data_IF_900111030147
#
_entry.id   IF_900111030147
#
_cell.length_a   1.000
_cell.length_b   1.000
_cell.length_c   1.000
_cell.angle_alpha   90.00
_cell.angle_beta   90.00
_cell.angle_gamma   90.00
#
_symmetry.space_group_name_H-M   'P 1'
#
loop_
_entity.id
_entity.type
_entity.pdbx_description
1 polymer ?
#
# COMPACT_ATOMS: atom_id res chain seq x y z
N UNK A 1 20.49 5.79 43.21
CA UNK A 1 20.29 5.03 42.28
C UNK A 1 20.11 3.33 42.83
N UNK A 2 18.91 2.37 42.66
CA UNK A 2 18.98 1.40 43.48
C UNK A 2 19.21 0.73 42.39
N UNK A 3 20.42 -0.52 43.00
CA UNK A 3 20.19 -1.38 41.45
C UNK A 3 19.19 -2.42 41.84
N UNK A 4 18.83 -3.26 40.43
CA UNK A 4 17.55 -3.92 40.09
C UNK A 4 18.31 -5.38 41.34
N UNK A 5 19.70 -5.71 41.54
CA UNK A 5 20.24 -6.38 42.33
C UNK A 5 20.18 -6.04 43.25
N UNK A 6 20.04 -5.27 43.89
CA UNK A 6 19.51 -5.09 45.82
C UNK A 6 18.73 -5.18 46.02
N UNK A 7 17.15 -5.26 45.30
CA UNK A 7 16.38 -5.41 45.26
C UNK A 7 15.91 -6.85 45.77
N UNK A 8 16.56 -7.60 45.05
CA UNK A 8 16.85 -9.30 45.01
C UNK A 8 17.56 -9.70 46.24
N UNK A 9 17.80 -8.74 46.97
CA UNK A 9 18.89 -9.32 47.91
C UNK A 9 20.41 -9.55 47.60
N UNK A 10 20.94 -9.68 46.54
CA UNK A 10 21.90 -9.95 45.60
C UNK A 10 22.84 -9.04 45.85
N UNK A 11 23.29 -8.11 47.34
CA UNK A 11 24.22 -7.61 47.71
C UNK A 11 25.55 -8.51 47.40
N UNK A 12 26.36 -8.57 46.55
CA UNK A 12 27.82 -8.40 46.20
C UNK A 12 28.28 -7.23 45.83
N UNK A 13 29.49 -7.10 46.66
CA UNK A 13 30.32 -6.28 46.43
C UNK A 13 31.19 -6.81 45.21
N UNK A 14 31.26 -5.94 43.97
CA UNK A 14 32.29 -6.40 42.66
C UNK A 14 31.36 -7.35 41.85
N UNK A 15 30.35 -8.32 42.63
CA UNK A 15 30.40 -9.21 42.05
C UNK A 15 28.72 -9.49 40.99
N UNK A 16 27.80 -8.01 40.55
CA UNK A 16 26.95 -7.77 40.24
C UNK A 16 26.89 -8.49 38.70
N UNK A 17 28.01 -8.85 38.57
CA UNK A 17 28.64 -9.34 36.89
C UNK A 17 28.42 -10.78 37.09
N UNK A 18 28.38 -11.14 38.04
CA UNK A 18 28.61 -13.04 38.62
C UNK A 18 27.64 -13.83 38.23
N UNK A 19 26.51 -12.98 38.68
CA UNK A 19 25.09 -13.80 38.73
C UNK A 19 24.67 -14.77 37.63
N UNK A 20 24.11 -15.82 37.31
CA UNK A 20 23.66 -17.14 36.77
C UNK A 20 22.25 -16.11 36.69
N UNK A 21 21.19 -16.96 35.67
CA UNK A 21 20.13 -16.21 35.32
C UNK A 21 19.30 -17.00 36.41
N UNK A 22 19.73 -18.46 37.00
CA UNK A 22 19.40 -19.30 37.91
C UNK A 22 19.74 -18.52 39.39
N UNK A 23 20.87 -17.89 39.50
CA UNK A 23 21.17 -17.57 40.99
C UNK A 23 19.73 -16.10 41.13
N UNK A 24 19.51 -15.30 40.30
CA UNK A 24 18.52 -14.04 40.00
C UNK A 24 17.17 -14.96 40.33
N UNK A 25 16.67 -16.09 39.46
CA UNK A 25 15.56 -16.97 40.07
C UNK A 25 15.20 -17.13 41.27
N UNK A 26 16.25 -18.14 41.43
CA UNK A 26 16.00 -18.56 43.21
C UNK A 26 16.04 -16.83 44.44
N UNK A 27 16.91 -16.05 43.83
CA UNK A 27 16.55 -15.00 44.93
C UNK A 27 15.57 -14.35 44.99
N UNK A 28 14.80 -14.39 43.50
CA UNK A 28 13.56 -14.15 43.57
C UNK A 28 12.18 -14.77 43.98
N UNK A 29 12.82 -15.94 44.27
CA UNK A 29 11.76 -16.86 44.94
C UNK A 29 11.38 -16.64 46.13
N UNK A 30 12.89 -16.85 46.74
CA UNK A 30 12.51 -16.69 47.92
C UNK A 30 12.39 -14.94 48.58
N UNK A 31 12.71 -14.21 47.75
CA UNK A 31 12.34 -12.78 48.13
C UNK A 31 10.18 -12.59 48.42
N UNK A 32 10.15 -13.24 46.73
CA UNK A 32 8.73 -13.06 46.86
C UNK A 32 7.79 -13.71 47.81
N UNK A 33 8.65 -15.33 48.47
CA UNK A 33 7.73 -15.61 49.30
C UNK A 33 7.84 -15.10 51.09
N UNK A 34 8.88 -14.15 51.19
CA UNK A 34 9.56 -13.17 52.29
C UNK A 34 8.30 -12.01 52.26
N UNK A 35 8.05 -11.45 51.04
CA UNK A 35 7.79 -10.39 50.92
C UNK A 35 6.29 -10.24 50.47
N UNK A 36 5.49 -11.79 50.46
CA UNK A 36 4.23 -12.19 49.93
C UNK A 36 2.75 -11.11 50.73
N UNK A 37 2.51 -10.59 50.37
CA UNK A 37 1.40 -9.52 50.82
C UNK A 37 0.33 -10.43 51.80
N UNK A 38 -0.18 -11.67 51.21
CA UNK A 38 -0.58 -12.77 51.75
C UNK A 38 -0.25 -13.40 53.31
N UNK A 39 1.23 -13.24 53.40
CA UNK A 39 2.21 -14.12 54.99
C UNK A 39 2.40 -12.13 55.65
N UNK A 40 1.81 -11.40 55.08
CA UNK A 40 1.75 -10.03 55.90
C UNK A 40 1.42 -9.19 55.91
N UNK A 41 0.05 -9.51 56.30
CA UNK A 41 -1.11 -8.50 56.18
C UNK A 41 -1.18 -6.71 56.62
N UNK A 42 -0.36 -7.23 57.81
CA UNK A 42 0.23 -6.12 58.77
C UNK A 42 0.61 -5.37 57.90
N UNK A 43 1.53 -5.22 57.06
CA UNK A 43 2.75 -4.44 56.23
C UNK A 43 1.99 -3.67 55.04
N UNK A 44 1.43 -2.40 55.31
CA UNK A 44 0.61 -1.73 54.27
C UNK A 44 1.60 -1.82 52.71
N UNK A 45 2.85 -1.70 52.97
CA UNK A 45 3.99 -1.97 52.53
C UNK A 45 4.17 -2.98 51.47
N UNK A 46 3.66 -4.38 51.98
CA UNK A 46 4.04 -5.64 51.71
C UNK A 46 3.92 -5.57 50.34
N UNK A 47 2.88 -4.79 49.74
CA UNK A 47 2.32 -4.97 47.72
C UNK A 47 3.16 -4.01 47.32
N UNK A 48 3.83 -2.99 47.82
CA UNK A 48 4.62 -2.24 47.27
C UNK A 48 6.03 -2.74 46.84
N UNK A 49 6.07 -3.05 47.90
CA UNK A 49 7.75 -4.17 47.89
C UNK A 49 7.68 -5.37 46.96
N UNK A 50 6.23 -6.13 47.36
CA UNK A 50 6.52 -7.21 45.81
C UNK A 50 6.46 -6.37 44.44
N UNK A 51 5.68 -5.53 44.57
CA UNK A 51 5.29 -4.99 42.72
C UNK A 51 7.35 -4.39 42.97
N UNK A 52 7.69 -3.60 43.46
CA UNK A 52 9.64 -3.47 43.32
C UNK A 52 10.51 -4.73 42.60
N UNK A 53 10.17 -5.60 43.89
CA UNK A 53 10.64 -7.09 43.13
C UNK A 53 10.56 -7.40 42.02
N UNK A 54 9.21 -7.40 41.60
CA UNK A 54 8.35 -8.34 40.23
C UNK A 54 9.09 -7.69 39.25
N UNK A 55 8.76 -6.14 39.36
CA UNK A 55 9.36 -5.49 38.26
C UNK A 55 11.22 -5.47 37.84
N UNK A 56 11.94 -5.90 38.92
CA UNK A 56 13.39 -5.79 39.06
C UNK A 56 13.36 -7.29 38.53
N UNK A 57 12.71 -8.16 38.74
CA UNK A 57 13.27 -9.43 38.19
C UNK A 57 13.08 -9.35 36.41
N UNK A 58 11.86 -9.11 36.31
CA UNK A 58 11.73 -8.82 35.08
C UNK A 58 12.28 -8.07 34.05
N UNK A 59 13.48 -7.33 34.34
CA UNK A 59 13.92 -6.11 33.95
C UNK A 59 15.71 -6.96 33.99
N UNK A 60 16.00 -7.68 35.16
CA UNK A 60 17.27 -8.46 35.13
C UNK A 60 16.60 -9.95 33.90
N UNK A 61 15.91 -10.33 34.06
CA UNK A 61 15.60 -11.95 32.84
C UNK A 61 15.49 -11.45 31.24
N UNK A 62 15.11 -9.97 31.63
CA UNK A 62 14.97 -9.40 29.60
C UNK A 62 16.35 -9.65 29.40
N UNK A 63 16.88 -8.73 30.22
CA UNK A 63 18.55 -8.02 29.75
C UNK A 63 19.19 -9.11 30.00
N UNK A 64 19.48 -9.97 30.21
CA UNK A 64 19.88 -11.79 30.26
C UNK A 64 19.38 -12.43 29.23
N UNK A 65 17.94 -12.20 28.72
CA UNK A 65 17.28 -13.43 27.85
C UNK A 65 17.04 -12.76 26.73
N UNK A 66 17.74 -11.31 26.35
CA UNK A 66 17.42 -10.91 24.90
C UNK A 66 17.88 -11.70 23.75
N UNK A 67 17.88 -13.14 23.80
CA UNK A 67 18.33 -14.21 22.74
C UNK A 67 17.40 -15.03 22.33
N UNK A 68 16.38 -14.92 22.90
CA UNK A 68 15.23 -16.20 22.67
C UNK A 68 13.83 -16.28 23.35
N UNK A 69 12.84 -15.32 22.79
CA UNK A 69 11.70 -15.25 22.55
C UNK A 69 11.34 -16.16 21.51
N UNK A 70 11.32 -17.45 21.81
CA UNK A 70 10.89 -18.25 20.61
C UNK A 70 9.63 -17.93 20.57
N UNK A 71 9.27 -17.60 19.27
CA UNK A 71 7.94 -17.24 18.40
C UNK A 71 7.62 -18.58 18.84
N UNK A 72 6.58 -18.78 19.38
CA UNK A 72 5.98 -20.24 18.78
C UNK A 72 5.64 -20.19 18.12
N UNK A 73 6.06 -21.55 17.43
CA UNK A 73 5.89 -22.25 15.92
C UNK A 73 4.44 -21.82 15.42
N UNK A 74 4.14 -21.54 14.63
CA UNK A 74 2.83 -20.88 14.04
C UNK A 74 2.62 -22.57 13.16
N UNK A 75 1.59 -23.02 13.82
CA UNK A 75 0.82 -24.20 13.68
C UNK A 75 0.16 -24.34 12.21
N UNK A 76 1.29 -23.94 11.14
CA UNK A 76 0.35 -23.35 9.61
C UNK A 76 -0.37 -24.84 8.93
N UNK A 77 0.11 -25.53 9.69
CA UNK A 77 -0.64 -27.13 9.33
C UNK A 77 -2.31 -27.11 9.40
N UNK A 78 -2.56 -26.55 10.55
CA UNK A 78 -4.12 -26.39 11.13
C UNK A 78 -4.88 -25.19 10.30
N UNK A 79 -4.00 -24.02 9.79
CA UNK A 79 -4.64 -22.93 9.55
C UNK A 79 -4.60 -23.32 7.69
N UNK A 80 -3.88 -23.87 7.11
CA UNK A 80 -3.93 -23.72 5.44
C UNK A 80 -4.88 -25.08 5.00
N UNK A 81 -5.83 -25.96 5.49
CA UNK A 81 -6.71 -26.88 5.16
C UNK A 81 -8.14 -26.06 5.21
N UNK A 82 -7.96 -25.03 6.58
CA UNK A 82 -9.44 -23.96 6.80
C UNK A 82 -9.02 -23.15 5.62
N UNK A 83 -7.79 -22.58 4.93
CA UNK A 83 -8.07 -21.74 4.05
C UNK A 83 -7.98 -22.25 2.36
N UNK A 84 -7.75 -23.43 2.53
CA UNK A 84 -8.47 -23.52 0.78
C UNK A 84 -10.21 -23.92 0.88
N UNK A 85 -10.81 -23.97 2.05
CA UNK A 85 -11.71 -24.31 1.75
C UNK A 85 -12.32 -22.50 2.14
N UNK A 86 -12.29 -21.78 2.77
CA UNK A 86 -12.28 -20.35 2.72
C UNK A 86 -12.30 -19.93 1.75
N UNK A 87 -11.02 -20.08 0.75
CA UNK A 87 -10.92 -19.37 -0.40
C UNK A 87 -11.63 -19.76 -1.67
N UNK A 88 -11.80 -21.09 -1.78
CA UNK A 88 -13.32 -21.56 -2.30
C UNK A 88 -14.66 -20.98 -2.07
N UNK A 89 -14.90 -20.88 -0.79
CA UNK A 89 -16.53 -20.45 -0.41
C UNK A 89 -16.00 -18.67 -0.68
N UNK A 90 -14.97 -17.99 -0.42
CA UNK A 90 -15.04 -16.79 -0.78
C UNK A 90 -15.36 -16.24 -2.61
N UNK A 91 -14.46 -16.97 -3.11
CA UNK A 91 -14.55 -16.85 -4.98
C UNK A 91 -15.98 -17.43 -5.25
N UNK A 92 -16.69 -18.23 -4.62
CA UNK A 92 -18.18 -18.42 -4.97
C UNK A 92 -19.05 -17.40 -4.61
N UNK A 93 -18.68 -16.77 -3.44
CA UNK A 93 -19.69 -15.52 -2.97
C UNK A 93 -19.19 -14.91 -4.10
N UNK A 94 -18.15 -13.95 -4.31
CA UNK A 94 -17.68 -12.89 -4.92
C UNK A 94 -18.57 -13.57 -6.65
N UNK A 95 -18.44 -14.29 -6.89
CA UNK A 95 -18.93 -14.88 -8.37
C UNK A 95 -20.52 -14.43 -8.45
N UNK A 96 -21.10 -14.99 -7.39
CA UNK A 96 -22.71 -14.37 -6.77
C UNK A 96 -23.02 -13.34 -6.97
N UNK A 97 -22.27 -12.54 -6.25
CA UNK A 97 -22.62 -10.87 -6.29
C UNK A 97 -22.31 -10.39 -7.15
N UNK A 98 -20.94 -10.35 -8.06
CA UNK A 98 -20.84 -10.01 -9.14
C UNK A 98 -21.55 -10.17 -10.31
N UNK A 99 -22.38 -11.42 -10.49
CA UNK A 99 -23.77 -11.83 -11.34
C UNK A 99 -25.01 -10.95 -11.03
N UNK A 100 -25.09 -10.64 -9.64
CA UNK A 100 -26.51 -10.23 -9.06
C UNK A 100 -26.37 -8.39 -9.23
N UNK A 101 -25.16 -8.13 -8.55
CA UNK A 101 -24.58 -7.03 -8.87
C UNK A 101 -24.46 -5.95 -10.09
N UNK A 102 -24.76 -6.97 -11.15
CA UNK A 102 -24.53 -6.31 -12.40
C UNK A 102 -26.25 -5.73 -12.73
N UNK A 103 -26.64 -4.49 -12.28
CA UNK A 103 -28.31 -4.19 -12.87
C UNK A 103 -28.40 -4.43 -14.34
N UNK A 104 -29.57 -5.15 -14.80
CA UNK A 104 -30.01 -5.44 -16.21
C UNK A 104 -29.98 -5.05 -17.32
N UNK A 105 -29.76 -3.63 -16.88
CA UNK A 105 -29.76 -2.49 -17.85
C UNK A 105 -27.50 -2.55 -17.93
N UNK A 106 -27.07 -3.04 -16.87
CA UNK A 106 -25.55 -2.70 -17.47
C UNK A 106 -24.99 -3.93 -18.03
N UNK A 107 -26.17 -5.08 -17.82
CA UNK A 107 -25.85 -6.58 -19.07
C UNK A 107 -26.15 -6.42 -20.14
N UNK A 108 -27.14 -5.51 -20.35
CA UNK A 108 -27.86 -5.10 -21.73
C UNK A 108 -26.86 -4.22 -22.18
N UNK A 109 -26.38 -3.09 -21.72
CA UNK A 109 -25.24 -2.39 -22.11
C UNK A 109 -24.10 -3.12 -23.01
N UNK A 110 -23.59 -4.18 -21.87
CA UNK A 110 -21.85 -4.45 -22.27
C UNK A 110 -22.33 -5.12 -23.41
N UNK A 111 -23.60 -6.29 -23.83
CA UNK A 111 -23.69 -7.04 -24.92
C UNK A 111 -23.60 -6.26 -25.94
N UNK A 112 -24.33 -5.03 -26.28
CA UNK A 112 -24.68 -4.07 -27.00
C UNK A 112 -22.89 -3.52 -27.55
N UNK A 113 -22.27 -3.06 -26.16
CA UNK A 113 -20.91 -2.50 -26.62
C UNK A 113 -20.03 -4.10 -27.39
N UNK A 114 -19.91 -4.82 -26.90
CA UNK A 114 -19.94 -6.23 -27.66
C UNK A 114 -19.77 -6.55 -28.95
N UNK A 115 -21.32 -6.14 -29.60
CA UNK A 115 -21.99 -6.28 -30.78
C UNK A 115 -21.62 -5.19 -31.69
N UNK A 116 -21.55 -3.61 -31.15
CA UNK A 116 -20.48 -3.10 -31.78
C UNK A 116 -19.03 -2.82 -32.20
N UNK A 117 -18.34 -3.45 -31.16
CA UNK A 117 -16.84 -3.54 -31.07
C UNK A 117 -16.43 -5.05 -31.99
N UNK A 118 -17.54 -5.96 -32.55
CA UNK A 118 -17.18 -6.66 -33.26
C UNK A 118 -17.58 -6.17 -34.57
N UNK A 119 -18.71 -5.43 -34.72
CA UNK A 119 -19.05 -4.90 -35.88
C UNK A 119 -17.62 -3.82 -36.45
N UNK A 120 -17.54 -3.60 -35.88
CA UNK A 120 -16.32 -2.36 -35.85
C UNK A 120 -14.82 -3.03 -36.09
N UNK A 121 -14.85 -3.64 -35.58
CA UNK A 121 -13.20 -5.11 -36.04
C UNK A 121 -13.32 -5.77 -37.74
N UNK A 122 -14.84 -6.14 -37.99
CA UNK A 122 -14.99 -6.71 -38.87
C UNK A 122 -15.06 -5.82 -40.05
N UNK A 123 -15.82 -4.49 -39.85
CA UNK A 123 -15.13 -3.15 -41.01
C UNK A 123 -14.10 -3.07 -41.31
N UNK A 124 -13.33 -3.00 -40.16
CA UNK A 124 -11.71 -2.36 -39.84
C UNK A 124 -11.05 -3.64 -40.98
N UNK A 125 -11.17 -4.51 -40.66
CA UNK A 125 -10.46 -5.89 -41.15
C UNK A 125 -10.83 -5.60 -42.31
N UNK A 126 -12.39 -5.53 -43.53
CA UNK A 126 -12.93 -5.30 -44.50
C UNK A 126 -12.29 -3.58 -45.45
N UNK A 127 -12.07 -3.18 -44.44
CA UNK A 127 -11.39 -1.91 -45.18
C UNK A 127 -9.99 -2.16 -45.19
N UNK A 128 -9.13 -2.94 -44.56
CA UNK A 128 -7.68 -3.31 -44.48
C UNK A 128 -7.84 -3.71 -45.69
N UNK A 129 -8.35 -4.86 -45.87
CA UNK A 129 -8.26 -5.76 -47.07
C UNK A 129 -8.83 -5.22 -48.28
N UNK A 130 -9.43 -4.32 -48.26
CA UNK A 130 -9.69 -3.51 -49.88
C UNK A 130 -8.69 -2.49 -49.72
N UNK A 131 -7.73 -1.81 -48.88
CA UNK A 131 -6.84 -1.24 -48.88
C UNK A 131 -6.02 -2.04 -49.05
N UNK A 132 -5.36 -3.05 -49.06
CA UNK A 132 -4.75 -4.27 -49.81
C UNK A 132 -4.60 -4.81 -50.81
N UNK A 133 -5.63 -4.64 -51.37
CA UNK A 133 -6.18 -5.39 -52.59
C UNK A 133 -5.70 -4.20 -53.66
N UNK A 134 -5.87 -2.48 -53.46
CA UNK A 134 -5.88 -1.78 -54.23
C UNK A 134 -4.05 -1.87 -54.75
N UNK A 135 -4.12 -1.49 -55.56
CA UNK A 135 -2.44 -1.76 -56.66
C UNK A 135 -2.27 -0.78 -56.18
N UNK A 136 -0.68 -0.47 -55.63
CA UNK A 136 -0.20 1.04 -55.40
C UNK A 136 0.53 1.92 -56.15
N UNK A 137 -0.84 2.31 -56.91
CA UNK A 137 -0.25 3.01 -58.54
C UNK A 137 -0.11 4.35 -58.00
N UNK A 138 0.70 5.17 -57.87
CA UNK A 138 0.90 6.55 -58.34
C UNK A 138 0.65 6.58 -59.34
N UNK A 139 -0.32 6.87 -59.78
CA UNK A 139 -0.88 7.55 -60.94
C UNK A 139 -0.39 9.09 -61.04
N UNK A 140 0.90 9.34 -61.47
CA UNK A 140 1.37 10.76 -61.67
C UNK A 140 0.91 10.96 -63.49
N UNK A 141 -0.20 11.65 -63.03
CA UNK A 141 -0.55 12.30 -64.05
C UNK A 141 0.25 12.96 -64.79
N UNK A 142 0.91 12.74 -65.85
CA UNK A 142 2.21 13.81 -66.69
C UNK A 142 1.08 14.93 -66.78
N UNK A 143 1.51 15.78 -66.06
CA UNK A 143 0.81 17.21 -66.03
C UNK A 143 1.31 18.19 -67.27
N UNK A 144 1.27 17.99 -68.64
CA UNK A 144 2.06 18.56 -69.33
C UNK A 144 1.80 20.18 -69.56
N UNK A 145 2.61 21.37 -68.78
CA UNK A 145 2.50 22.58 -68.92
C UNK A 145 3.24 22.79 -70.64
N UNK A 146 2.23 23.22 -71.23
CA UNK A 146 2.27 23.74 -72.19
C UNK A 146 0.94 24.88 -72.58
N UNK A 147 0.78 25.88 -73.07
CA UNK A 147 0.05 26.59 -72.87
C UNK A 147 -1.98 26.64 -72.27
N UNK A 148 -2.04 27.56 -71.81
CA UNK A 148 -2.20 28.45 -71.82
C UNK A 148 -2.47 29.97 -71.15
N UNK A 149 -1.64 31.01 -70.86
CA UNK A 149 -2.22 31.91 -69.59
C UNK A 149 -3.84 32.90 -69.99
N UNK A 150 -4.56 32.30 -68.83
CA UNK A 150 -5.64 32.91 -69.12
C UNK A 150 -5.63 33.87 -67.79
N UNK A 151 -5.28 34.79 -67.39
CA UNK A 151 -5.78 35.79 -66.37
C UNK A 151 -6.65 35.18 -65.09
N UNK A 152 -5.48 34.64 -63.99
CA UNK A 152 -6.56 34.60 -62.33
C UNK A 152 -6.39 35.63 -61.51
N UNK A 153 -7.64 36.30 -61.28
CA UNK A 153 -7.16 37.60 -60.83
C UNK A 153 -7.80 36.85 -59.22
N UNK A 154 -6.46 37.02 -58.32
CA UNK A 154 -6.99 36.86 -57.41
C UNK A 154 -7.93 37.85 -56.27
N UNK A 155 -9.05 36.32 -55.61
CA UNK A 155 -10.07 36.99 -54.77
C UNK A 155 -9.83 37.43 -53.54
N UNK A 156 -10.14 38.73 -53.32
CA UNK A 156 -9.77 39.56 -52.32
C UNK A 156 -10.65 38.81 -50.87
N UNK A 157 -9.89 38.48 -49.88
CA UNK A 157 -10.36 37.89 -48.91
C UNK A 157 -10.67 38.89 -47.55
N UNK A 158 -11.83 39.57 -47.16
CA UNK A 158 -12.17 40.42 -46.17
C UNK A 158 -11.87 39.82 -44.66
N UNK A 159 -10.82 40.82 -44.29
CA UNK A 159 -10.54 40.47 -43.32
C UNK A 159 -11.22 40.84 -42.15
N UNK A 160 -11.22 39.54 -41.19
CA UNK A 160 -12.52 39.49 -40.18
C UNK A 160 -12.43 41.00 -39.21
N UNK A 161 -13.43 41.36 -38.96
CA UNK A 161 -13.57 42.31 -38.01
C UNK A 161 -13.41 41.97 -36.40
N UNK A 162 -12.13 42.17 -36.05
CA UNK A 162 -11.78 42.30 -34.70
C UNK A 162 -12.98 43.23 -33.91
N UNK A 163 -13.93 42.70 -33.48
CA UNK A 163 -14.75 43.96 -32.29
C UNK A 163 -13.55 43.82 -31.33
N UNK A 164 -13.31 44.70 -30.68
CA UNK A 164 -12.59 44.78 -29.42
C UNK A 164 -13.87 44.40 -28.29
N UNK A 165 -14.20 43.41 -27.66
CA UNK A 165 -15.06 43.17 -26.74
C UNK A 165 -14.47 42.78 -25.31
N UNK A 166 -13.58 43.30 -24.56
CA UNK A 166 -13.35 43.11 -23.33
C UNK A 166 -13.62 41.85 -22.67
N UNK A 167 -12.23 41.07 -22.36
CA UNK A 167 -11.81 40.18 -21.43
C UNK A 167 -10.55 40.53 -20.35
N UNK A 168 -10.83 40.84 -19.46
CA UNK A 168 -9.92 41.26 -17.86
C UNK A 168 -9.14 40.53 -17.61
N UNK A 169 -8.33 40.07 -17.62
CA UNK A 169 -7.84 38.79 -16.58
C UNK A 169 -6.47 39.20 -16.03
N UNK A 170 -7.27 39.96 -15.20
CA UNK A 170 -6.83 40.76 -13.81
C UNK A 170 -6.91 39.54 -12.87
N UNK A 171 -5.99 38.95 -12.01
CA UNK A 171 -6.13 38.07 -10.66
C UNK A 171 -6.08 36.48 -11.47
N UNK A 172 -4.71 35.93 -11.31
CA UNK A 172 -4.23 35.33 -10.01
C UNK A 172 -2.45 34.67 -10.69
N UNK A 173 -1.96 35.62 -9.93
CA UNK A 173 -0.60 34.73 -9.28
C UNK A 173 -1.03 34.03 -8.25
N UNK A 174 -0.27 32.76 -8.28
CA UNK A 174 0.28 32.63 -6.43
C UNK A 174 -0.45 31.45 -6.89
N UNK A 175 -0.01 29.88 -6.90
CA UNK A 175 0.55 28.97 -6.20
C UNK A 175 0.87 27.53 -6.62
N UNK A 176 2.21 27.49 -7.77
CA UNK A 176 3.29 26.36 -7.77
C UNK A 176 4.23 26.53 -7.79
N UNK A 177 4.50 26.28 -6.46
CA UNK A 177 5.95 26.06 -5.62
C UNK A 177 6.09 25.04 -4.51
N UNK A 178 5.83 23.94 -4.43
CA UNK A 178 6.17 23.29 -3.19
C UNK A 178 6.41 21.81 -4.17
N UNK A 179 7.36 20.89 -3.87
CA UNK A 179 7.28 19.24 -3.94
C UNK A 179 8.26 18.85 -5.22
N UNK A 180 9.45 19.38 -5.04
CA UNK A 180 9.81 18.63 -5.99
C UNK A 180 11.56 18.52 -4.99
N UNK A 181 11.60 17.99 -3.90
CA UNK A 181 13.10 17.24 -3.15
C UNK A 181 12.94 16.08 -2.85
N UNK A 182 13.85 14.96 -3.16
CA UNK A 182 14.13 13.83 -2.71
C UNK A 182 13.97 12.50 -3.78
N UNK A 183 15.25 12.27 -4.29
CA UNK A 183 15.47 10.85 -4.96
C UNK A 183 16.71 10.77 -5.86
N UNK A 184 17.72 10.98 -5.13
CA UNK A 184 19.13 9.82 -5.83
C UNK A 184 20.31 10.43 -4.41
N UNK A 185 20.48 9.39 -4.24
CA UNK A 185 21.58 8.57 -3.35
C UNK A 185 22.07 7.52 -3.93
N UNK A 186 23.41 7.84 -4.56
CA UNK A 186 24.14 6.17 -4.33
C UNK A 186 24.79 5.90 -2.96
#
# INVERSE_FOLDING_TARGET
MYTHYAVLGLRGGAAAAGFSEQDISKAYKLMALELHPDKRPDDPDAHAKFLQLKQSYEILKTAKGKGSRKKKPDDDQYNSNSDSKRRRMMSDLEKRERFAAVDPIMKAAAQEEEKIARQLKADISRIRATIKKRPTGTSSIPFDYKEEKKVFKPLAIPNPIISAASFNLFEYSVLSKLSSKNGSKL
#
